data_IF_206876752428
#
_entry.id   IF_206876752428
#
_cell.length_a   1.000
_cell.length_b   1.000
_cell.length_c   1.000
_cell.angle_alpha   90.00
_cell.angle_beta   90.00
_cell.angle_gamma   90.00
#
_symmetry.space_group_name_H-M   'P 1'
#
loop_
_entity.id
_entity.type
_entity.pdbx_description
1 polymer ?
#
# COMPACT_ATOMS: atom_id res chain seq x y z
N UNK A 1 21.74 6.34 14.69
CA UNK A 1 20.52 6.91 15.02
C UNK A 1 19.56 6.69 15.60
N UNK A 2 18.58 7.30 16.24
CA UNK A 2 17.21 7.12 16.40
C UNK A 2 15.85 7.53 15.77
N UNK A 3 15.46 6.65 15.30
CA UNK A 3 14.38 6.44 14.04
C UNK A 3 12.76 6.62 14.94
N UNK A 4 12.21 7.03 14.27
CA UNK A 4 10.68 6.94 14.44
C UNK A 4 9.95 6.87 13.29
N UNK A 5 9.05 5.93 13.04
CA UNK A 5 8.62 5.31 11.66
C UNK A 5 6.90 5.62 11.72
N UNK A 6 6.31 6.43 11.56
CA UNK A 6 5.17 6.74 11.73
C UNK A 6 4.26 6.34 10.48
N UNK A 7 4.69 5.34 9.57
CA UNK A 7 4.11 4.71 8.72
C UNK A 7 4.81 3.37 8.11
N UNK A 8 3.81 2.44 7.50
CA UNK A 8 4.70 0.83 7.54
C UNK A 8 5.14 1.36 6.25
N UNK A 9 5.36 1.80 5.00
CA UNK A 9 6.16 1.29 4.40
C UNK A 9 7.71 2.36 4.40
N UNK A 10 7.69 3.54 5.27
CA UNK A 10 8.73 3.86 5.83
C UNK A 10 9.54 2.80 6.29
N UNK A 11 8.55 2.03 7.49
CA UNK A 11 9.26 0.84 8.23
C UNK A 11 10.11 0.23 7.94
N UNK A 12 9.29 -0.56 6.84
CA UNK A 12 9.59 -1.62 5.26
C UNK A 12 11.08 -0.90 4.95
N UNK A 13 11.17 0.31 4.34
CA UNK A 13 12.21 1.29 3.92
C UNK A 13 13.55 0.89 5.11
N UNK A 14 13.20 1.30 6.58
CA UNK A 14 14.19 1.39 6.82
C UNK A 14 14.84 -0.16 7.57
N UNK A 15 13.82 -1.57 7.39
CA UNK A 15 14.79 -2.37 7.72
C UNK A 15 15.33 -2.75 6.76
N UNK A 16 14.90 -2.62 5.01
CA UNK A 16 15.28 -2.94 3.74
C UNK A 16 17.39 -1.87 3.54
N UNK A 17 17.31 -0.87 4.42
CA UNK A 17 18.21 -0.28 4.39
C UNK A 17 19.56 -0.54 5.55
N UNK A 18 18.89 -1.85 6.71
CA UNK A 18 19.81 -2.49 7.51
C UNK A 18 19.74 -1.49 8.79
N UNK A 19 18.84 -0.67 8.95
CA UNK A 19 19.02 -0.03 9.62
C UNK A 19 17.75 -0.25 10.98
N UNK A 20 17.50 -1.01 11.45
CA UNK A 20 16.24 -2.17 12.07
C UNK A 20 16.29 -1.92 13.48
N UNK A 21 17.93 -1.97 13.79
CA UNK A 21 18.27 -1.75 15.20
C UNK A 21 18.15 0.05 15.40
N UNK A 22 18.24 0.85 14.60
CA UNK A 22 18.03 2.16 14.54
C UNK A 22 16.44 2.63 14.67
N UNK A 23 15.74 1.76 14.65
CA UNK A 23 13.81 1.95 14.84
C UNK A 23 13.83 2.05 16.32
N UNK A 24 13.27 3.33 16.76
CA UNK A 24 13.01 2.95 17.79
C UNK A 24 11.44 3.36 18.47
N UNK A 25 11.07 3.65 17.74
CA UNK A 25 9.66 3.73 17.37
C UNK A 25 8.48 3.36 16.09
N UNK A 26 7.65 2.45 15.99
CA UNK A 26 6.31 1.77 14.63
C UNK A 26 5.31 2.66 14.97
N UNK A 27 4.27 2.77 14.04
CA UNK A 27 2.75 2.09 14.03
C UNK A 27 2.31 0.83 14.69
N UNK A 28 1.15 0.79 15.14
CA UNK A 28 0.50 -0.01 15.21
C UNK A 28 0.37 -1.03 14.10
N UNK A 29 0.05 -0.53 12.45
CA UNK A 29 0.12 -1.55 11.16
C UNK A 29 1.39 -1.68 10.49
N UNK A 30 2.41 -1.51 11.58
CA UNK A 30 3.62 -2.05 10.79
C UNK A 30 3.88 -3.53 11.42
N UNK A 31 3.68 -3.98 10.33
CA UNK A 31 3.85 -5.98 10.67
C UNK A 31 5.18 -6.57 9.77
N UNK A 32 5.81 -5.43 9.13
CA UNK A 32 7.18 -6.19 8.33
C UNK A 32 8.23 -5.37 8.54
N UNK A 33 9.38 -5.91 8.45
CA UNK A 33 9.35 -7.59 8.01
C UNK A 33 9.20 -8.40 9.63
N UNK A 34 8.88 -9.42 10.03
CA UNK A 34 8.44 -10.06 11.38
C UNK A 34 9.13 -9.41 12.44
N UNK A 35 10.61 -9.40 12.18
CA UNK A 35 11.47 -8.46 13.61
C UNK A 35 11.13 -6.96 14.34
N UNK A 36 9.84 -6.49 12.89
CA UNK A 36 9.57 -5.40 13.89
C UNK A 36 8.70 -5.18 15.32
N UNK A 37 7.72 -6.66 15.39
CA UNK A 37 7.21 -6.68 16.33
C UNK A 37 8.33 -6.23 17.44
N UNK A 38 9.42 -6.39 17.73
CA UNK A 38 9.97 -6.19 18.64
C UNK A 38 10.09 -4.41 19.28
N UNK A 39 9.46 -3.76 18.31
CA UNK A 39 10.17 -2.43 18.01
C UNK A 39 8.50 -1.78 18.85
N UNK A 40 8.91 -0.72 19.90
CA UNK A 40 7.65 -0.12 20.50
C UNK A 40 6.50 0.40 19.38
N UNK A 41 5.43 0.33 19.85
CA UNK A 41 4.44 0.85 19.05
C UNK A 41 4.13 2.11 19.94
N UNK A 42 3.32 3.51 18.90
CA UNK A 42 3.85 4.80 19.23
C UNK A 42 2.02 5.38 18.79
N UNK A 43 1.55 4.47 18.02
CA UNK A 43 0.01 5.08 18.13
C UNK A 43 -1.03 4.31 18.30
N UNK A 44 -2.05 4.62 18.53
CA UNK A 44 -3.35 3.41 18.33
C UNK A 44 -4.62 4.05 17.48
N UNK A 45 -5.42 2.95 16.82
CA UNK A 45 -6.56 3.31 16.29
C UNK A 45 -7.47 3.59 17.98
N UNK A 46 -8.25 4.58 17.89
CA UNK A 46 -8.64 5.35 18.54
C UNK A 46 -9.98 4.39 18.86
N UNK A 47 -10.48 3.53 18.16
CA UNK A 47 -12.14 2.82 17.79
C UNK A 47 -11.46 1.56 17.27
N UNK A 48 -10.25 1.20 17.01
CA UNK A 48 -10.29 -0.73 16.78
C UNK A 48 -11.47 -1.47 16.49
N UNK A 49 -12.23 -2.15 15.81
CA UNK A 49 -12.51 -3.37 15.53
C UNK A 49 -12.08 -3.80 14.53
N UNK A 50 -11.39 -5.01 15.05
CA UNK A 50 -10.69 -6.09 14.34
C UNK A 50 -11.99 -6.87 13.50
N UNK A 51 -11.82 -7.19 12.37
CA UNK A 51 -12.69 -7.47 11.45
C UNK A 51 -14.16 -7.12 11.09
N UNK A 52 -14.06 -5.27 11.11
CA UNK A 52 -15.44 -5.04 10.71
C UNK A 52 -15.10 -5.12 9.12
N UNK A 53 -16.65 -4.85 8.72
CA UNK A 53 -16.97 -4.92 7.23
C UNK A 53 -16.27 -3.67 6.48
N UNK A 54 -16.12 -3.56 5.30
CA UNK A 54 -15.40 -2.29 4.67
C UNK A 54 -16.73 -1.47 4.69
N UNK A 55 -17.52 -1.82 4.55
CA UNK A 55 -18.78 -0.73 4.86
C UNK A 55 -18.98 0.11 6.27
N UNK A 56 -18.72 -0.48 7.13
CA UNK A 56 -18.93 -0.04 8.58
C UNK A 56 -17.66 1.07 8.64
N UNK A 57 -16.28 0.47 8.47
CA UNK A 57 -14.88 1.30 8.22
C UNK A 57 -15.34 2.45 8.00
N UNK A 58 -15.76 2.53 6.59
CA UNK A 58 -16.61 3.25 5.56
C UNK A 58 -17.20 4.87 6.56
N UNK A 59 -18.28 4.35 6.71
CA UNK A 59 -19.13 5.25 8.02
C UNK A 59 -18.33 5.49 8.88
N UNK A 60 -17.56 4.90 9.67
CA UNK A 60 -16.74 5.63 10.48
C UNK A 60 -15.44 6.66 10.46
N UNK A 61 -15.14 6.15 8.88
CA UNK A 61 -13.81 6.65 8.78
C UNK A 61 -14.34 8.34 8.12
N UNK A 62 -15.84 8.22 7.36
CA UNK A 62 -16.17 9.32 7.03
C UNK A 62 -16.54 10.13 8.40
N UNK A 63 -17.43 9.61 8.54
CA UNK A 63 -18.11 10.62 10.16
C UNK A 63 -17.09 11.00 11.00
N UNK A 64 -15.73 10.42 11.21
CA UNK A 64 -14.96 11.37 11.60
C UNK A 64 -14.16 12.25 11.24
N UNK A 65 -14.24 11.84 9.51
CA UNK A 65 -13.89 12.95 9.02
C UNK A 65 -14.47 14.22 8.97
N UNK A 66 -15.70 14.15 8.90
CA UNK A 66 -17.09 15.28 8.67
C UNK A 66 -16.57 15.76 10.53
N UNK A 67 -16.82 15.27 11.12
CA UNK A 67 -16.97 15.49 12.70
C UNK A 67 -15.00 16.02 13.32
N UNK A 68 -14.10 16.21 12.37
CA UNK A 68 -12.79 16.68 12.54
C UNK A 68 -12.18 15.95 13.77
N UNK A 69 -12.60 14.18 14.19
CA UNK A 69 -12.14 13.68 15.17
C UNK A 69 -10.48 12.93 14.78
N UNK A 70 -9.63 12.96 15.54
CA UNK A 70 -9.15 12.20 15.18
C UNK A 70 -9.01 10.28 14.25
N UNK A 71 -8.53 9.86 13.71
CA UNK A 71 -8.70 8.45 13.12
C UNK A 71 -7.84 7.68 14.25
N UNK A 72 -6.39 8.34 14.78
CA UNK A 72 -5.77 7.89 15.57
C UNK A 72 -4.93 8.19 16.30
N UNK A 73 -4.15 7.78 17.16
CA UNK A 73 -3.66 8.46 18.44
C UNK A 73 -2.32 8.42 18.65
N UNK A 74 -1.21 9.16 18.86
CA UNK A 74 0.11 9.63 19.58
C UNK A 74 0.30 9.36 20.51
N UNK A 75 0.88 8.13 21.21
CA UNK A 75 1.73 8.28 21.97
C UNK A 75 2.90 9.45 22.87
N UNK A 76 2.81 10.56 22.59
CA UNK A 76 3.38 11.83 23.10
C UNK A 76 4.45 11.13 24.63
N UNK A 77 4.07 10.23 25.29
CA UNK A 77 4.81 10.06 26.15
C UNK A 77 5.95 8.61 25.44
N UNK A 78 5.66 7.89 25.02
CA UNK A 78 6.27 6.88 24.30
C UNK A 78 7.49 7.72 23.57
N UNK A 79 6.72 8.75 22.48
CA UNK A 79 7.40 9.82 21.85
C UNK A 79 8.91 10.49 22.26
N UNK A 80 8.32 10.36 23.27
CA UNK A 80 10.02 11.25 24.32
C UNK A 80 10.51 10.87 25.07
N UNK A 81 9.97 9.08 25.30
CA UNK A 81 10.92 8.37 26.14
C UNK A 81 11.33 7.94 24.78
N UNK A 82 11.39 7.73 23.58
CA UNK A 82 12.12 7.37 22.64
C UNK A 82 13.05 8.27 21.89
N UNK A 83 13.18 9.59 22.17
CA UNK A 83 14.22 10.48 22.27
C UNK A 83 14.40 10.46 20.38
N UNK A 84 13.57 10.82 19.71
CA UNK A 84 13.84 10.61 17.98
C UNK A 84 14.78 11.57 17.93
N UNK A 85 15.83 11.01 16.41
CA UNK A 85 16.61 11.98 15.89
C UNK A 85 15.33 12.75 14.66
N UNK A 86 14.85 11.69 13.80
CA UNK A 86 14.36 11.34 12.52
C UNK A 86 12.61 10.54 13.12
N UNK A 87 11.76 11.23 12.21
CA UNK A 87 10.46 10.62 12.43
C UNK A 87 10.18 10.76 11.10
N UNK A 88 9.64 9.40 10.61
CA UNK A 88 8.84 9.47 9.19
C UNK A 88 7.75 9.06 9.32
N UNK A 89 7.07 10.09 8.19
CA UNK A 89 5.48 10.34 8.86
C UNK A 89 4.96 10.51 7.21
N UNK A 90 4.09 11.02 6.84
CA UNK A 90 2.71 11.05 5.25
C UNK A 90 2.24 11.75 5.55
N UNK A 91 1.66 12.65 4.27
CA UNK A 91 0.51 13.45 3.91
C UNK A 91 -0.19 12.60 3.02
N UNK A 92 0.10 11.71 2.32
CA UNK A 92 -0.65 10.99 1.52
C UNK A 92 -2.05 11.10 1.27
N UNK A 93 -2.19 10.19 2.65
CA UNK A 93 -3.51 9.46 2.97
C UNK A 93 -4.22 10.34 4.23
N UNK A 94 -4.80 11.24 4.09
CA UNK A 94 -5.58 11.84 5.32
C UNK A 94 -6.51 10.58 6.58
N UNK A 95 -6.24 9.22 5.83
CA UNK A 95 -7.32 8.32 6.39
C UNK A 95 -6.03 7.22 7.13
N UNK A 96 -4.85 6.88 6.62
CA UNK A 96 -3.85 5.85 7.20
C UNK A 96 -2.87 6.25 8.30
N UNK A 97 -3.25 7.75 8.79
CA UNK A 97 -1.92 7.94 9.52
C UNK A 97 -2.16 9.16 10.09
N UNK A 98 -1.28 9.34 11.44
CA UNK A 98 -1.67 10.41 12.43
C UNK A 98 -1.63 11.74 11.48
N UNK A 99 -1.99 13.09 11.65
CA UNK A 99 -2.39 13.77 10.76
C UNK A 99 -1.00 14.71 11.03
N UNK A 100 -0.07 15.07 10.04
CA UNK A 100 1.23 15.81 10.11
C UNK A 100 0.82 17.15 11.27
N UNK A 101 -0.23 17.62 11.44
CA UNK A 101 -0.62 19.20 11.86
C UNK A 101 -0.45 18.53 13.44
N UNK A 102 -1.09 17.30 13.78
CA UNK A 102 -0.71 16.85 15.04
C UNK A 102 0.58 16.37 15.47
N UNK A 103 0.82 15.55 14.32
CA UNK A 103 2.56 15.18 14.33
C UNK A 103 3.32 16.39 15.37
N UNK A 104 3.43 17.51 14.35
CA UNK A 104 4.11 18.96 13.93
C UNK A 104 3.85 19.23 15.87
N UNK A 105 2.87 19.58 16.26
CA UNK A 105 2.30 19.76 17.38
C UNK A 105 3.04 18.88 18.53
N UNK A 106 2.76 17.73 18.59
CA UNK A 106 3.54 16.92 19.28
C UNK A 106 4.86 16.95 19.72
N UNK A 107 5.60 16.68 18.29
CA UNK A 107 6.63 17.12 18.28
C UNK A 107 7.66 18.50 19.08
N UNK A 108 6.97 19.62 18.58
CA UNK A 108 7.56 20.90 19.57
C UNK A 108 6.98 20.60 20.92
N UNK A 109 6.04 19.77 21.34
CA UNK A 109 6.05 19.62 22.90
C UNK A 109 7.17 18.36 23.44
N UNK A 110 7.47 17.89 22.56
CA UNK A 110 8.04 16.73 23.06
C UNK A 110 10.26 17.40 23.23
N UNK A 111 9.90 17.91 21.78
CA UNK A 111 11.73 18.18 21.72
C UNK A 111 12.25 19.45 22.54
N UNK A 112 11.12 20.08 22.96
CA UNK A 112 11.01 21.43 23.84
C UNK A 112 12.08 22.64 23.05
N UNK A 113 12.75 23.55 23.97
CA UNK A 113 13.24 24.56 23.23
C UNK A 113 14.64 24.33 22.67
N UNK A 114 15.51 23.18 22.80
CA UNK A 114 16.96 22.78 22.38
C UNK A 114 16.91 21.59 21.48
N UNK A 115 15.94 20.77 21.52
CA UNK A 115 16.07 19.45 20.66
C UNK A 115 15.38 19.75 19.02
N UNK A 116 16.62 19.01 18.00
CA UNK A 116 16.35 19.06 17.01
C UNK A 116 15.73 17.72 16.48
N UNK A 117 14.65 17.42 16.10
CA UNK A 117 13.93 16.46 15.87
C UNK A 117 13.70 16.50 14.04
N UNK A 118 14.43 15.84 13.18
CA UNK A 118 13.93 15.68 11.82
C UNK A 118 12.53 15.04 11.34
N UNK A 119 12.03 15.81 11.18
CA UNK A 119 10.25 15.43 10.27
C UNK A 119 10.32 15.37 9.23
N UNK A 120 9.75 14.25 8.02
CA UNK A 120 10.05 14.00 6.65
C UNK A 120 8.54 13.14 6.51
N UNK A 121 7.85 13.86 5.55
CA UNK A 121 6.96 13.50 5.26
C UNK A 121 6.87 12.78 3.94
N UNK A 122 6.68 11.61 3.39
CA UNK A 122 6.70 10.59 2.24
C UNK A 122 5.41 10.78 1.08
N UNK A 123 5.41 10.81 0.42
CA UNK A 123 4.28 11.49 -0.44
C UNK A 123 4.07 11.16 -1.45
N UNK A 124 5.16 9.53 -1.92
CA UNK A 124 4.93 9.19 -3.18
C UNK A 124 3.61 9.29 -3.71
N UNK A 125 3.32 8.95 -5.42
CA UNK A 125 2.43 8.95 -6.10
C UNK A 125 2.94 8.26 -7.23
N UNK A 126 4.29 7.68 -7.19
CA UNK A 126 4.35 7.13 -8.77
C UNK A 126 5.51 6.03 -8.18
N UNK A 127 5.78 4.39 -9.23
CA UNK A 127 7.08 3.65 -8.37
C UNK A 127 8.07 4.98 -8.76
N UNK A 128 8.27 5.50 -9.49
CA UNK A 128 9.85 6.38 -9.58
C UNK A 128 9.86 7.18 -7.86
N UNK A 129 8.30 7.71 -7.58
CA UNK A 129 8.51 7.98 -6.41
C UNK A 129 8.59 7.69 -5.39
N UNK A 130 8.39 6.32 -5.06
CA UNK A 130 8.59 5.29 -4.42
C UNK A 130 9.79 5.06 -3.88
N UNK A 131 10.82 4.53 -5.27
CA UNK A 131 11.86 4.61 -5.13
C UNK A 131 13.00 5.55 -4.72
N UNK A 132 11.99 7.25 -4.95
CA UNK A 132 12.76 8.13 -4.45
C UNK A 132 12.83 8.42 -3.05
N UNK A 133 11.80 8.05 -2.19
CA UNK A 133 11.79 8.28 -0.75
C UNK A 133 12.74 6.83 -0.14
N UNK A 134 13.30 5.74 -0.95
CA UNK A 134 14.22 4.85 -0.41
C UNK A 134 15.87 5.86 -0.31
N UNK A 135 15.90 7.16 -1.43
CA UNK A 135 16.54 7.66 -1.60
C UNK A 135 16.65 8.92 -0.62
N UNK A 136 15.31 9.27 -0.18
CA UNK A 136 15.27 10.40 0.93
C UNK A 136 15.75 9.72 2.14
N UNK A 137 15.31 8.59 2.68
CA UNK A 137 15.19 8.10 4.14
C UNK A 137 16.84 7.89 3.84
N UNK A 138 17.82 7.13 3.00
CA UNK A 138 19.15 7.09 3.22
C UNK A 138 19.50 8.06 3.31
N UNK A 139 19.14 8.84 2.58
CA UNK A 139 20.22 10.35 3.09
C UNK A 139 20.03 11.06 4.59
N UNK A 140 18.51 10.74 4.89
CA UNK A 140 18.51 10.93 6.10
C UNK A 140 19.16 10.65 7.32
N UNK A 141 19.19 9.26 6.96
CA UNK A 141 19.43 8.32 7.99
C UNK A 141 21.44 7.44 7.64
N UNK A 142 21.86 8.47 7.15
CA UNK A 142 23.23 8.25 6.57
C UNK A 142 23.53 6.95 6.48
N UNK A 143 22.47 6.38 5.28
CA UNK A 143 22.63 4.93 4.84
C UNK A 143 22.37 5.45 3.46
N UNK A 144 23.40 6.32 2.71
CA UNK A 144 23.16 6.41 1.28
C UNK A 144 23.84 5.15 0.45
N UNK A 145 24.37 4.30 1.29
CA UNK A 145 25.17 3.42 0.40
C UNK A 145 24.23 2.24 0.15
N UNK A 146 23.60 1.96 0.78
CA UNK A 146 22.92 0.71 1.11
C UNK A 146 21.39 1.13 0.14
N UNK A 147 20.72 2.27 0.26
CA UNK A 147 20.17 2.86 -0.89
C UNK A 147 20.14 2.66 -2.05
N UNK A 148 21.66 3.14 -2.10
CA UNK A 148 21.59 2.98 -3.38
C UNK A 148 21.80 1.27 -4.24
N UNK A 149 22.25 0.56 -3.21
CA UNK A 149 22.43 -1.08 -3.12
C UNK A 149 20.87 -1.53 -3.50
N UNK A 150 20.23 -0.88 -2.78
CA UNK A 150 18.52 -1.45 -2.54
C UNK A 150 18.02 -1.20 -4.02
N UNK A 151 18.29 0.45 -4.50
CA UNK A 151 17.79 0.89 -5.21
C UNK A 151 17.84 0.05 -6.61
N UNK A 152 19.28 -0.20 -7.17
CA UNK A 152 20.15 -1.32 -8.07
C UNK A 152 19.08 -2.11 -8.37
N UNK A 153 19.17 -2.92 -6.91
CA UNK A 153 18.28 -4.51 -6.56
C UNK A 153 16.95 -4.12 -7.07
N UNK A 154 16.10 -3.47 -6.86
CA UNK A 154 14.26 -3.40 -7.20
C UNK A 154 14.78 -2.47 -8.59
N UNK A 155 15.28 -1.83 -9.40
CA UNK A 155 15.48 -1.33 -10.83
C UNK A 155 16.01 -2.74 -11.39
N UNK A 156 16.75 -3.02 -11.04
CA UNK A 156 17.14 -4.61 -11.67
C UNK A 156 15.83 -5.74 -11.80
N UNK A 157 15.43 -6.10 -10.91
CA UNK A 157 13.95 -6.71 -10.77
C UNK A 157 13.08 -5.98 -11.44
N UNK A 158 12.92 -4.85 -11.52
CA UNK A 158 11.30 -4.16 -12.64
C UNK A 158 12.13 -4.66 -13.81
N UNK A 159 13.30 -4.45 -14.07
CA UNK A 159 13.71 -4.28 -15.91
C UNK A 159 13.31 -5.40 -16.06
N UNK A 160 13.56 -6.90 -15.49
CA UNK A 160 13.18 -8.21 -15.91
C UNK A 160 12.17 -8.71 -16.16
N UNK A 161 11.04 -7.80 -15.15
CA UNK A 161 9.93 -7.87 -15.68
C UNK A 161 9.60 -7.37 -16.67
N UNK A 162 9.76 -5.90 -17.06
CA UNK A 162 8.94 -5.11 -18.18
C UNK A 162 9.74 -5.60 -19.63
N UNK A 163 11.32 -6.27 -19.23
CA UNK A 163 11.50 -7.06 -20.77
C UNK A 163 11.09 -8.38 -21.01
N UNK A 164 10.48 -8.73 -19.81
CA UNK A 164 9.42 -10.57 -20.20
C UNK A 164 8.47 -9.62 -20.59
N UNK A 165 7.90 -8.38 -20.06
CA UNK A 165 5.92 -7.90 -21.02
C UNK A 165 6.84 -7.35 -22.22
N UNK A 166 7.59 -6.75 -22.50
CA UNK A 166 8.19 -6.64 -23.89
C UNK A 166 7.81 -7.35 -25.18
N UNK A 167 8.61 -8.89 -24.99
CA UNK A 167 8.51 -10.19 -25.41
C UNK A 167 7.23 -10.93 -25.82
N UNK A 168 6.31 -10.38 -24.14
CA UNK A 168 5.52 -10.98 -24.22
C UNK A 168 4.19 -10.45 -25.57
N UNK A 169 4.52 -9.36 -25.19
CA UNK A 169 4.05 -8.43 -26.56
C UNK A 169 4.12 -7.95 -28.10
N UNK A 170 5.60 -8.54 -28.17
CA UNK A 170 6.29 -8.49 -29.83
C UNK A 170 5.49 -9.90 -29.99
N UNK A 171 5.65 -11.24 -29.28
CA UNK A 171 5.21 -12.55 -29.74
C UNK A 171 3.52 -12.35 -29.72
N UNK A 172 2.61 -11.04 -29.88
CA UNK A 172 1.23 -10.56 -29.86
C UNK A 172 0.57 -10.98 -28.70
N UNK A 173 0.68 -10.76 -27.57
CA UNK A 173 -0.09 -10.94 -26.38
C UNK A 173 -0.59 -9.62 -26.18
N UNK A 174 -2.08 -9.14 -26.13
CA UNK A 174 -2.54 -8.15 -26.20
C UNK A 174 -2.22 -7.83 -24.54
N UNK A 175 -2.09 -6.28 -24.10
CA UNK A 175 -2.60 -6.23 -22.63
C UNK A 175 -3.82 -6.42 -21.96
N UNK A 176 -3.59 -7.30 -20.79
CA UNK A 176 -5.02 -7.96 -20.28
C UNK A 176 -5.62 -6.21 -19.78
N UNK A 177 -7.43 -6.10 -20.01
CA UNK A 177 -7.82 -5.39 -19.43
C UNK A 177 -8.47 -5.69 -17.70
N UNK A 178 -8.36 -4.80 -17.07
CA UNK A 178 -8.05 -5.11 -15.76
C UNK A 178 -8.85 -3.96 -15.03
N UNK A 179 -9.59 -4.32 -13.69
CA UNK A 179 -10.05 -3.19 -12.67
C UNK A 179 -9.48 -3.84 -11.27
N UNK A 180 -8.97 -2.55 -10.66
CA UNK A 180 -8.32 -2.54 -9.38
C UNK A 180 -9.23 -1.90 -8.55
N UNK A 181 -10.00 -2.44 -7.30
CA UNK A 181 -10.42 -2.03 -6.14
C UNK A 181 -9.67 -2.09 -5.02
N UNK A 182 -9.40 -1.02 -4.39
CA UNK A 182 -8.72 -0.91 -2.93
C UNK A 182 -9.57 -0.66 -2.22
N UNK A 183 -10.88 -0.94 -1.93
CA UNK A 183 -11.90 -0.49 -1.35
C UNK A 183 -13.35 -1.64 -1.94
N UNK A 184 -14.05 -2.25 -0.97
CA UNK A 184 -14.76 -3.45 -1.89
C UNK A 184 -16.66 -2.55 -1.39
N UNK A 185 -16.83 -1.63 -0.63
CA UNK A 185 -17.98 -1.08 0.20
C UNK A 185 -18.13 0.36 0.34
N UNK A 186 -18.55 1.38 -0.28
CA UNK A 186 -18.83 1.41 -1.69
C UNK A 186 -16.84 0.74 -2.35
N UNK A 187 -17.36 0.59 -3.56
CA UNK A 187 -15.63 0.04 -4.24
C UNK A 187 -15.33 1.40 -4.74
N UNK A 188 -13.57 1.27 -4.30
CA UNK A 188 -12.53 2.00 -4.58
C UNK A 188 -12.27 1.70 -5.84
N UNK A 189 -12.14 2.79 -6.72
CA UNK A 189 -11.13 2.21 -7.93
C UNK A 189 -9.27 2.76 -7.54
N UNK A 190 -8.50 2.18 -7.70
CA UNK A 190 -7.42 2.03 -7.57
C UNK A 190 -6.57 3.37 -7.90
N UNK A 191 -5.56 4.34 -7.13
CA UNK A 191 -5.15 5.26 -7.66
C UNK A 191 -3.30 4.94 -7.60
N UNK A 192 -2.41 6.52 -7.34
CA UNK A 192 -1.32 6.60 -7.52
C UNK A 192 -0.37 5.79 -8.18
N UNK A 193 0.33 4.83 -7.63
CA UNK A 193 0.95 3.50 -8.27
C UNK A 193 0.64 2.67 -8.93
N UNK A 194 -0.87 2.40 -8.49
CA UNK A 194 -1.73 1.11 -8.57
C UNK A 194 -1.80 0.63 -9.77
N UNK A 195 -2.26 2.01 -10.98
CA UNK A 195 -2.39 1.78 -12.66
C UNK A 195 -1.18 1.68 -13.25
N UNK A 196 0.08 2.37 -12.40
CA UNK A 196 1.05 2.25 -13.13
C UNK A 196 1.69 0.70 -12.53
N UNK A 197 1.50 0.22 -11.81
CA UNK A 197 1.99 -1.09 -11.78
C UNK A 197 1.49 -2.03 -12.61
N UNK A 198 -0.36 -1.98 -12.74
CA UNK A 198 -0.54 -2.82 -13.89
C UNK A 198 0.00 -2.51 -15.07
N UNK A 199 -0.05 -1.37 -15.80
CA UNK A 199 0.79 -1.06 -17.16
C UNK A 199 1.89 -1.43 -16.88
N UNK A 200 2.75 -1.17 -16.16
CA UNK A 200 4.17 -2.30 -16.08
C UNK A 200 4.13 -3.50 -15.98
N UNK A 201 3.46 -4.29 -15.29
CA UNK A 201 2.78 -5.89 -15.69
C UNK A 201 2.57 -5.94 -17.04
N UNK A 202 2.30 -5.61 -17.88
CA UNK A 202 1.44 -5.65 -19.06
C UNK A 202 0.21 -5.30 -19.45
N UNK A 203 -0.61 -5.37 -18.54
CA UNK A 203 -2.12 -4.86 -18.53
C UNK A 203 -2.38 -3.36 -18.27
N UNK A 204 -3.72 -3.44 -18.25
CA UNK A 204 -4.78 -2.20 -18.63
C UNK A 204 -6.21 -1.87 -17.92
N UNK A 205 -5.19 -0.86 -17.20
CA UNK A 205 -6.44 -0.38 -16.22
C UNK A 205 -7.52 0.59 -16.14
N UNK A 206 -8.88 -0.19 -16.06
CA UNK A 206 -9.59 0.20 -16.79
C UNK A 206 -10.38 1.54 -15.69
N UNK A 207 -10.32 1.94 -14.97
CA UNK A 207 -10.95 3.04 -14.13
C UNK A 207 -10.14 4.02 -13.12
N UNK A 208 -8.98 3.77 -12.87
CA UNK A 208 -7.94 4.00 -11.86
C UNK A 208 -6.97 4.82 -12.79
N UNK A 209 -6.64 5.76 -11.98
CA UNK A 209 -5.65 6.97 -13.21
C UNK A 209 -4.05 6.89 -12.35
N UNK A 210 -3.48 6.96 -12.93
CA UNK A 210 -1.90 7.09 -12.44
C UNK A 210 -1.11 8.34 -12.19
N UNK A 211 -0.94 7.85 -10.52
CA UNK A 211 -0.76 10.07 -9.88
C UNK A 211 -1.62 9.83 -9.48
N UNK A 212 -3.18 9.86 -9.69
CA UNK A 212 -4.08 10.70 -9.00
C UNK A 212 -4.29 9.64 -8.18
N UNK A 213 -5.12 10.03 -7.02
CA UNK A 213 -5.56 9.43 -5.86
C UNK A 213 -6.48 8.50 -6.34
N UNK A 214 -7.47 7.45 -5.54
CA UNK A 214 -7.82 6.20 -5.19
C UNK A 214 -9.14 7.40 -5.41
N UNK A 215 -10.03 6.90 -5.72
CA UNK A 215 -11.60 7.34 -6.11
C UNK A 215 -12.70 6.35 -6.00
N UNK A 216 -13.81 6.90 -5.21
CA UNK A 216 -15.14 6.26 -5.10
C UNK A 216 -15.25 6.05 -6.68
N UNK A 217 -16.22 4.58 -6.86
CA UNK A 217 -17.06 4.16 -7.33
C UNK A 217 -17.90 3.53 -7.71
N UNK A 218 -18.58 2.97 -8.21
CA UNK A 218 -20.15 2.11 -8.48
C UNK A 218 -19.69 0.86 -9.46
N UNK A 219 -20.00 -0.38 -8.64
CA UNK A 219 -20.05 -1.78 -9.43
C UNK A 219 -20.76 -1.26 -10.72
N UNK A 220 -21.87 -0.14 -10.98
CA UNK A 220 -22.66 0.32 -12.56
C UNK A 220 -21.33 0.94 -13.14
N UNK A 221 -20.11 1.84 -13.09
CA UNK A 221 -19.05 2.11 -13.43
C UNK A 221 -18.39 0.76 -14.22
N UNK A 222 -17.44 -0.56 -12.95
CA UNK A 222 -16.86 -1.41 -13.01
C UNK A 222 -17.81 -2.47 -14.50
N UNK A 223 -19.34 -2.32 -14.80
CA UNK A 223 -20.02 -2.96 -15.50
C UNK A 223 -19.67 -2.23 -16.53
N UNK A 224 -19.57 -1.08 -17.16
CA UNK A 224 -19.45 -0.18 -18.19
C UNK A 224 -18.24 -0.65 -18.45
N UNK A 225 -16.86 -1.13 -18.28
CA UNK A 225 -15.89 -1.00 -18.52
C UNK A 225 -15.39 -2.87 -18.89
N UNK A 226 -16.40 -3.56 -18.82
CA UNK A 226 -16.32 -4.85 -18.79
C UNK A 226 -15.35 -5.39 -18.76
N UNK A 227 -14.33 -5.46 -17.38
CA UNK A 227 -13.00 -6.40 -16.94
C UNK A 227 -13.17 -7.72 -17.72
N UNK A 228 -11.77 -8.47 -17.72
CA UNK A 228 -11.38 -9.22 -18.13
C UNK A 228 -10.85 -9.94 -17.01
N UNK A 229 -10.18 -9.34 -15.78
CA UNK A 229 -9.93 -9.43 -14.59
C UNK A 229 -10.39 -8.23 -13.50
N UNK A 230 -10.66 -8.93 -12.44
CA UNK A 230 -10.81 -8.05 -11.51
C UNK A 230 -9.97 -8.45 -10.01
N UNK A 231 -9.08 -7.25 -9.77
CA UNK A 231 -8.70 -7.51 -9.13
C UNK A 231 -8.67 -6.80 -7.27
N UNK A 232 -9.19 -7.37 -6.88
CA UNK A 232 -9.62 -6.88 -5.12
C UNK A 232 -8.65 -6.69 -4.57
N UNK A 233 -8.31 -5.94 -3.69
CA UNK A 233 -6.82 -5.30 -2.91
C UNK A 233 -7.26 -4.16 -1.76
N UNK A 234 -8.36 -4.51 -1.03
CA UNK A 234 -8.96 -3.35 0.26
C UNK A 234 -7.55 -3.24 0.94
N UNK A 235 -7.16 -2.15 0.82
CA UNK A 235 -5.72 -1.26 1.62
C UNK A 235 -6.40 -1.91 3.46
N UNK A 236 -5.08 -1.95 3.78
CA UNK A 236 -4.82 -3.17 5.30
C UNK A 236 -5.34 -4.38 5.52
N UNK A 237 -6.07 -5.18 4.30
CA UNK A 237 -5.93 -6.48 4.36
C UNK A 237 -4.80 -7.41 3.48
N UNK A 238 -4.91 -8.26 4.27
CA UNK A 238 -4.02 -9.90 3.40
C UNK A 238 -5.18 -10.60 2.09
N UNK A 239 -4.90 -11.21 1.31
CA UNK A 239 -5.47 -12.21 0.71
C UNK A 239 -6.75 -12.84 1.39
N UNK A 240 -6.50 -13.42 2.35
CA UNK A 240 -7.53 -13.92 2.95
C UNK A 240 -8.15 -13.21 3.42
N UNK A 241 -8.10 -11.55 3.91
CA UNK A 241 -8.91 -11.04 4.82
C UNK A 241 -9.94 -10.06 3.61
N UNK A 242 -9.43 -10.12 2.60
CA UNK A 242 -10.05 -9.85 1.57
C UNK A 242 -11.04 -10.92 0.81
N UNK A 243 -10.66 -12.32 0.47
CA UNK A 243 -11.87 -12.93 0.74
C UNK A 243 -12.77 -12.68 1.53
N UNK A 244 -12.14 -13.06 2.62
CA UNK A 244 -13.64 -12.86 3.89
C UNK A 244 -14.62 -11.79 3.82
N UNK A 245 -13.97 -10.72 3.07
CA UNK A 245 -14.42 -9.09 3.21
C UNK A 245 -15.44 -9.63 1.61
N UNK A 246 -14.74 -9.96 0.78
CA UNK A 246 -15.44 -9.88 -0.41
C UNK A 246 -16.86 -11.12 -0.13
N UNK A 247 -16.93 -11.66 0.31
CA UNK A 247 -17.70 -13.21 0.78
C UNK A 247 -19.46 -12.21 1.43
N UNK A 248 -18.56 -10.73 2.04
CA UNK A 248 -19.58 -9.86 2.59
C UNK A 248 -20.08 -8.68 2.44
N UNK A 249 -19.51 -8.48 1.26
CA UNK A 249 -19.13 -7.38 0.21
C UNK A 249 -20.98 -7.83 -0.49
N UNK A 250 -21.71 -6.89 -0.39
CA UNK A 250 -23.39 -6.84 -1.30
C UNK A 250 -22.57 -6.49 -2.64
N UNK A 251 -23.10 -7.59 -3.62
CA UNK A 251 -22.94 -8.04 -4.82
C UNK A 251 -24.44 -6.91 -5.46
N UNK A 252 -24.55 -6.42 -6.72
CA UNK A 252 -25.58 -6.40 -7.40
C UNK A 252 -25.81 -7.91 -7.71
N UNK A 253 -27.55 -7.54 -8.31
CA UNK A 253 -27.95 -8.85 -8.80
C UNK A 253 -27.52 -9.55 -10.35
N UNK A 254 -26.82 -8.89 -11.08
CA UNK A 254 -26.14 -8.87 -11.89
C UNK A 254 -24.94 -9.04 -11.92
N UNK A 255 -24.38 -9.25 -11.23
CA UNK A 255 -22.92 -9.54 -10.85
C UNK A 255 -22.31 -10.88 -11.59
N UNK A 256 -22.80 -12.05 -11.18
CA UNK A 256 -22.67 -12.82 -12.17
C UNK A 256 -22.23 -12.87 -13.58
N UNK A 257 -23.28 -12.07 -14.06
CA UNK A 257 -23.34 -11.57 -15.53
C UNK A 257 -21.99 -11.01 -16.16
N UNK A 258 -20.55 -10.61 -15.40
CA UNK A 258 -19.24 -10.07 -15.62
C UNK A 258 -18.87 -10.99 -16.21
N UNK A 259 -18.08 -10.35 -17.20
CA UNK A 259 -17.12 -11.17 -18.29
C UNK A 259 -16.10 -11.84 -16.88
N UNK A 260 -15.14 -11.21 -16.36
CA UNK A 260 -14.85 -11.73 -15.13
C UNK A 260 -15.12 -12.68 -14.13
N UNK A 261 -16.41 -12.38 -13.84
CA UNK A 261 -17.17 -13.62 -12.99
C UNK A 261 -16.97 -14.74 -13.87
N UNK A 262 -17.60 -14.72 -14.66
CA UNK A 262 -18.25 -16.02 -15.67
C UNK A 262 -16.81 -16.64 -16.32
N UNK A 263 -15.79 -16.25 -16.00
CA UNK A 263 -14.65 -16.63 -16.70
C UNK A 263 -13.87 -17.18 -15.24
N UNK A 264 -14.48 -16.69 -13.83
CA UNK A 264 -13.12 -17.16 -13.02
C UNK A 264 -12.27 -16.17 -12.49
N UNK A 265 -12.52 -14.94 -12.95
CA UNK A 265 -11.03 -13.95 -13.21
C UNK A 265 -10.99 -13.31 -12.17
N UNK A 266 -11.70 -13.51 -11.11
CA UNK A 266 -11.53 -12.78 -9.63
C UNK A 266 -10.65 -13.43 -8.59
N UNK A 267 -9.61 -11.94 -8.06
CA UNK A 267 -8.58 -12.41 -7.34
C UNK A 267 -8.45 -11.48 -6.01
N UNK A 268 -8.69 -12.21 -4.99
CA UNK A 268 -8.48 -11.54 -3.63
C UNK A 268 -6.70 -11.62 -3.74
N UNK A 269 -6.44 -10.26 -3.37
CA UNK A 269 -5.15 -10.25 -3.33
C UNK A 269 -4.56 -9.20 -1.80
N UNK A 270 -3.21 -9.83 -1.29
CA UNK A 270 -2.87 -8.94 -0.72
C UNK A 270 -2.35 -7.70 -0.80
N UNK A 271 -3.08 -6.73 -0.50
CA UNK A 271 -3.79 -5.02 -0.86
C UNK A 271 -2.84 -4.20 0.24
N UNK A 272 -2.33 -4.65 1.45
CA UNK A 272 -1.65 -4.05 2.40
C UNK A 272 -0.06 -4.18 1.70
N UNK A 273 0.28 -5.41 1.40
CA UNK A 273 1.52 -5.34 1.39
C UNK A 273 2.33 -4.95 0.05
N UNK A 274 0.88 -5.41 -1.20
CA UNK A 274 1.84 -5.09 -2.46
C UNK A 274 0.93 -3.75 -3.52
N UNK A 275 0.39 -3.24 -2.66
CA UNK A 275 -0.47 -2.28 -3.41
C UNK A 275 -0.40 -0.88 -2.60
N UNK A 276 -1.00 -0.99 -1.49
CA UNK A 276 -0.82 -0.15 -0.71
C UNK A 276 0.42 0.89 0.55
N UNK A 277 1.07 -0.16 0.66
CA UNK A 277 2.37 0.30 1.20
C UNK A 277 3.94 0.72 -0.04
N UNK A 278 3.51 2.36 -0.09
CA UNK A 278 4.33 2.53 -0.95
C UNK A 278 5.89 2.39 -0.26
N UNK A 279 6.68 0.77 -0.35
CA UNK A 279 7.85 0.56 -0.30
C UNK A 279 8.04 -0.70 -1.03
N UNK A 280 9.53 -1.04 -0.99
CA UNK A 280 9.98 -1.80 -1.74
C UNK A 280 9.26 -3.23 -2.21
N UNK A 281 8.47 -3.47 -1.76
CA UNK A 281 7.72 -4.97 -2.09
C UNK A 281 6.25 -4.60 -3.18
N UNK A 282 6.22 -2.94 -3.49
CA UNK A 282 5.29 -2.64 -4.55
C UNK A 282 5.93 -3.51 -6.27
N UNK A 283 7.42 -3.55 -6.36
CA UNK A 283 8.10 -4.04 -6.94
C UNK A 283 7.72 -5.71 -7.30
N UNK A 284 7.55 -6.31 -6.07
CA UNK A 284 6.76 -7.82 -5.99
C UNK A 284 5.60 -7.75 -6.88
N UNK A 285 4.61 -6.54 -6.10
CA UNK A 285 3.34 -6.72 -6.59
C UNK A 285 2.99 -6.47 -8.30
N UNK A 286 4.33 -5.77 -9.10
CA UNK A 286 4.44 -5.86 -10.54
C UNK A 286 4.18 -7.16 -10.68
N UNK A 287 5.17 -7.87 -10.08
CA UNK A 287 5.58 -9.80 -10.59
C UNK A 287 4.25 -10.29 -10.40
N UNK A 288 4.34 -10.06 -9.16
CA UNK A 288 2.43 -11.06 -8.82
C UNK A 288 1.25 -10.41 -10.03
N UNK A 289 1.18 -9.11 -10.56
CA UNK A 289 0.22 -8.79 -11.77
C UNK A 289 0.41 -9.47 -12.76
N UNK A 290 1.69 -9.46 -13.09
CA UNK A 290 2.41 -9.87 -14.36
C UNK A 290 2.03 -11.22 -14.40
N UNK A 291 2.19 -12.28 -13.32
CA UNK A 291 1.75 -13.58 -13.79
C UNK A 291 0.33 -13.88 -13.73
N UNK A 292 -0.73 -13.18 -12.44
CA UNK A 292 -2.08 -13.37 -12.63
C UNK A 292 -2.81 -13.03 -14.45
N UNK A 293 -2.28 -11.78 -15.15
CA UNK A 293 -2.29 -11.17 -16.14
C UNK A 293 -2.03 -12.45 -17.26
N UNK A 294 -0.49 -12.68 -17.41
CA UNK A 294 -0.09 -13.73 -18.07
C UNK A 294 0.74 -15.06 -17.46
N UNK A 295 0.23 -16.23 -16.90
CA UNK A 295 0.66 -17.30 -15.91
C UNK A 295 1.44 -18.20 -17.37
N UNK A 296 1.30 -18.00 -18.62
CA UNK A 296 2.29 -18.68 -19.72
C UNK A 296 3.43 -17.97 -19.93
N UNK A 297 3.47 -16.10 -19.64
CA UNK A 297 4.52 -15.20 -19.90
C UNK A 297 5.32 -15.44 -18.55
N UNK A 298 4.77 -15.70 -17.31
CA UNK A 298 5.39 -15.70 -16.04
C UNK A 298 4.87 -16.67 -14.98
N UNK A 299 6.06 -17.22 -14.53
CA UNK A 299 6.12 -17.96 -13.41
C UNK A 299 6.92 -17.95 -12.58
N UNK A 300 5.62 -18.40 -10.92
CA UNK A 300 6.78 -17.84 -9.95
C UNK A 300 7.51 -16.66 -9.33
N UNK A 301 6.11 -15.43 -9.93
CA UNK A 301 6.66 -14.48 -9.71
C UNK A 301 5.65 -14.00 -8.07
N UNK A 302 4.62 -14.40 -8.23
CA UNK A 302 3.89 -14.03 -6.94
C UNK A 302 4.43 -14.71 -5.57
N UNK A 303 4.00 -14.25 -4.41
CA UNK A 303 4.47 -14.28 -3.52
C UNK A 303 3.85 -15.13 -2.63
N UNK A 304 4.24 -16.19 -2.23
CA UNK A 304 3.11 -17.16 -1.25
C UNK A 304 2.48 -16.41 -0.67
N UNK A 305 0.72 -16.77 -0.44
CA UNK A 305 -0.40 -16.55 -0.02
C UNK A 305 -0.41 -14.74 -0.98
N UNK A 306 -0.16 -14.69 -1.29
CA UNK A 306 -0.26 -13.11 -2.04
C UNK A 306 -1.40 -12.86 -2.86
N UNK A 307 -1.88 -14.07 -3.01
CA UNK A 307 -3.54 -13.88 -3.66
C UNK A 307 -4.17 -15.20 -3.79
N UNK A 308 -5.42 -14.92 -3.54
CA UNK A 308 -6.27 -16.25 -3.97
C UNK A 308 -7.26 -16.17 -4.95
N UNK A 309 -7.82 -17.12 -5.54
CA UNK A 309 -8.78 -16.87 -6.26
C UNK A 309 -10.03 -17.08 -5.90
N UNK A 310 -11.11 -16.23 -6.43
CA UNK A 310 -12.57 -16.32 -6.45
C UNK A 310 -13.23 -16.81 -6.70
N UNK A 311 -14.26 -17.73 -6.32
CA UNK A 311 -15.90 -18.31 -7.08
C UNK A 311 -16.64 -16.76 -6.97
N UNK A 312 -17.76 -16.70 -7.81
CA UNK A 312 -18.76 -16.04 -7.55
C UNK A 312 -20.23 -16.46 -7.04
#
# INVERSE_FOLDING_TARGET
>A
MRIVSLLPSATEIVFALGLGDELVGRTHECDYPPEVEAVPVMTADVDAQPGAASRLIHDRVRDRLHGGSALYRLDEAALADAKPDLILTQELCDVCAVSYRRLTEAVRRVAGEEGEISVVSLEPTSIEGILNTISTIGAMAAAEDEAVGLLEFLRERLGTIENRVLERRLAGIAPRRVVCLEWLDPPFAAGHWVPEQVRRAGGWELLGREGERSVETTWEAVREVEPEQLFLMPCGFDASATRAEWQRTPKPAWFAELRAAREGELFALDGSAYFSRPGPRVIEGIGLLAELMDPDGFVDQAPPDGWIPLAV
#
